data_IF_743255298646
#
_entry.id   IF_743255298646
#
_cell.length_a   1.000
_cell.length_b   1.000
_cell.length_c   1.000
_cell.angle_alpha   90.00
_cell.angle_beta   90.00
_cell.angle_gamma   90.00
#
_symmetry.space_group_name_H-M   'P 1'
#
loop_
_entity.id
_entity.type
_entity.pdbx_description
1 polymer ?
#
# COMPACT_ATOMS: atom_id res chain seq x y z
N UNK A 1 -5.34 52.45 54.27
CA UNK A 1 -6.01 52.54 52.91
C UNK A 1 -5.26 51.29 52.60
N UNK A 2 -3.95 51.03 52.72
CA UNK A 2 -3.64 49.24 53.02
C UNK A 2 -4.01 48.00 52.60
N UNK A 3 -5.70 48.09 53.87
CA UNK A 3 -6.12 46.84 54.48
C UNK A 3 -6.98 46.65 52.59
N UNK A 4 -8.06 47.47 51.79
CA UNK A 4 -8.52 46.95 50.87
C UNK A 4 -8.34 46.44 49.96
N UNK A 5 -6.66 47.06 49.69
CA UNK A 5 -5.83 46.64 47.96
C UNK A 5 -5.23 45.15 48.45
N UNK A 6 -5.06 44.48 49.41
CA UNK A 6 -4.44 43.33 50.51
C UNK A 6 -5.41 42.45 49.71
N UNK A 7 -7.33 42.79 50.19
CA UNK A 7 -8.64 41.94 49.81
C UNK A 7 -8.77 41.96 48.53
N UNK A 8 -8.51 42.93 47.67
CA UNK A 8 -8.86 42.81 46.46
C UNK A 8 -8.07 41.94 45.59
N UNK A 9 -6.60 42.35 46.18
CA UNK A 9 -5.43 41.35 45.40
C UNK A 9 -5.70 39.54 45.46
N UNK A 10 -6.18 39.31 47.37
CA UNK A 10 -6.51 37.71 47.77
C UNK A 10 -7.94 37.15 46.99
N UNK A 11 -8.61 38.17 46.34
CA UNK A 11 -9.83 38.09 46.07
C UNK A 11 -9.60 37.64 44.13
N UNK A 12 -8.89 38.56 43.52
CA UNK A 12 -8.33 38.32 42.15
C UNK A 12 -7.81 37.08 42.38
N UNK A 13 -6.86 36.64 43.29
CA UNK A 13 -6.07 35.09 43.03
C UNK A 13 -7.07 34.03 43.08
N UNK A 14 -8.00 34.20 43.80
CA UNK A 14 -9.06 33.07 44.29
C UNK A 14 -9.61 33.27 43.25
N UNK A 15 -10.09 33.91 42.47
CA UNK A 15 -10.58 34.31 41.26
C UNK A 15 -10.41 33.62 40.24
N UNK A 16 -8.80 33.19 40.02
CA UNK A 16 -7.76 32.63 39.15
C UNK A 16 -7.51 31.39 38.86
N UNK A 17 -8.18 30.54 40.39
CA UNK A 17 -8.00 28.94 40.15
C UNK A 17 -9.79 28.45 40.00
N UNK A 18 -10.56 28.52 39.20
CA UNK A 18 -11.46 28.15 38.93
C UNK A 18 -11.73 26.58 38.80
N UNK A 19 -11.96 25.36 39.42
CA UNK A 19 -11.37 24.44 39.11
C UNK A 19 -12.44 23.92 38.16
N UNK A 20 -13.73 24.23 37.85
CA UNK A 20 -14.58 24.40 36.26
C UNK A 20 -13.77 24.87 34.95
N UNK A 21 -12.68 25.60 35.13
CA UNK A 21 -11.83 26.20 34.03
C UNK A 21 -11.33 24.53 33.66
N UNK A 22 -10.45 24.52 34.37
CA UNK A 22 -8.93 23.51 33.94
C UNK A 22 -9.94 22.18 34.05
N UNK A 23 -10.94 21.66 34.62
CA UNK A 23 -11.59 21.07 34.44
C UNK A 23 -12.17 20.76 32.88
N UNK A 24 -12.50 21.76 32.25
CA UNK A 24 -12.87 22.28 31.24
C UNK A 24 -11.84 21.95 29.94
N UNK A 25 -11.01 22.43 30.15
CA UNK A 25 -9.42 22.68 29.53
C UNK A 25 -8.95 20.79 29.27
N UNK A 26 -9.15 20.22 30.51
CA UNK A 26 -8.88 18.60 30.54
C UNK A 26 -9.40 18.11 29.38
N UNK A 27 -10.64 18.10 29.32
CA UNK A 27 -12.36 17.63 28.21
C UNK A 27 -11.44 18.27 27.08
N UNK A 28 -11.64 19.39 26.71
CA UNK A 28 -11.46 19.63 25.96
C UNK A 28 -10.09 18.68 24.73
N UNK A 29 -8.79 18.63 26.16
CA UNK A 29 -7.65 18.14 25.19
C UNK A 29 -7.77 16.38 25.20
N UNK A 30 -8.80 16.00 26.19
CA UNK A 30 -9.46 14.54 26.12
C UNK A 30 -10.07 14.75 24.82
N UNK A 31 -10.95 14.93 24.13
CA UNK A 31 -11.44 15.21 23.02
C UNK A 31 -10.31 15.39 21.25
N UNK A 32 -9.55 15.99 21.99
CA UNK A 32 -8.73 16.33 20.58
C UNK A 32 -7.19 15.12 20.57
N UNK A 33 -7.29 14.89 21.32
CA UNK A 33 -6.53 13.44 21.42
C UNK A 33 -7.18 11.91 21.50
N UNK A 34 -8.51 11.85 21.72
CA UNK A 34 -9.18 10.70 21.27
C UNK A 34 -9.72 11.18 19.84
N UNK A 35 -9.81 12.59 19.20
CA UNK A 35 -9.86 12.69 17.58
C UNK A 35 -8.96 12.28 17.16
N UNK A 36 -7.60 12.29 17.42
CA UNK A 36 -6.67 12.34 16.67
C UNK A 36 -6.29 10.62 16.67
N UNK A 37 -6.43 10.00 17.85
CA UNK A 37 -6.09 8.47 18.04
C UNK A 37 -7.29 8.15 16.77
N UNK A 38 -8.24 8.14 16.83
CA UNK A 38 -9.71 7.75 15.75
C UNK A 38 -9.17 8.47 14.03
N UNK A 39 -8.81 9.48 14.25
CA UNK A 39 -7.86 9.83 12.53
C UNK A 39 -6.93 8.93 12.56
N UNK A 40 -5.70 8.61 12.99
CA UNK A 40 -4.47 7.67 13.29
C UNK A 40 -4.94 6.49 12.78
N UNK A 41 -5.89 5.97 13.96
CA UNK A 41 -7.06 4.48 13.36
C UNK A 41 -7.10 4.42 12.24
N UNK A 42 -8.19 5.06 11.63
CA UNK A 42 -8.66 5.27 9.98
C UNK A 42 -7.75 5.28 9.22
N UNK A 43 -7.07 6.12 9.70
CA UNK A 43 -5.61 6.57 8.09
C UNK A 43 -4.82 5.01 8.29
N UNK A 44 -4.57 4.32 9.06
CA UNK A 44 -3.49 3.58 9.40
C UNK A 44 -4.44 1.71 8.62
N UNK A 45 -5.53 2.14 9.08
CA UNK A 45 -6.60 0.59 9.01
C UNK A 45 -7.07 0.87 7.70
N UNK A 46 -7.98 1.66 7.31
CA UNK A 46 -8.61 1.81 6.18
C UNK A 46 -7.99 2.73 4.78
N UNK A 47 -6.83 3.06 5.17
CA UNK A 47 -6.48 4.06 4.04
C UNK A 47 -4.62 3.48 3.23
N UNK A 48 -3.94 3.14 4.32
CA UNK A 48 -2.66 2.95 4.43
C UNK A 48 -2.61 1.77 4.40
N UNK A 49 -1.59 1.03 3.40
CA UNK A 49 -1.00 -0.45 3.48
C UNK A 49 0.50 -0.18 3.90
N UNK A 50 1.16 -0.57 4.91
CA UNK A 50 2.56 -0.60 5.03
C UNK A 50 2.91 -1.82 5.28
N UNK A 51 3.51 -2.45 4.08
CA UNK A 51 4.12 -3.06 4.06
C UNK A 51 5.83 -3.59 3.83
N UNK A 52 6.63 -4.95 4.05
CA UNK A 52 7.98 -5.13 3.95
C UNK A 52 8.18 -5.94 3.01
N UNK A 53 9.48 -6.09 2.12
CA UNK A 53 9.39 -7.21 1.05
C UNK A 53 10.34 -8.23 1.56
N UNK A 54 9.84 -9.59 1.81
CA UNK A 54 10.59 -10.49 2.68
C UNK A 54 11.56 -11.23 1.20
N UNK A 55 11.10 -11.01 -0.15
CA UNK A 55 11.42 -11.84 -1.43
C UNK A 55 12.19 -10.72 -2.60
N UNK A 56 12.90 -11.33 -3.01
CA UNK A 56 13.51 -10.68 -4.35
C UNK A 56 12.96 -10.69 -5.82
N UNK A 57 11.11 -11.70 -5.76
CA UNK A 57 10.72 -11.47 -6.67
C UNK A 57 10.36 -10.03 -7.13
N UNK A 58 10.04 -8.77 -6.85
CA UNK A 58 10.43 -7.62 -7.27
C UNK A 58 10.98 -7.03 -7.77
N UNK A 59 12.70 -7.62 -7.41
CA UNK A 59 13.96 -6.93 -7.24
C UNK A 59 14.31 -5.95 -8.94
N UNK A 60 14.38 -5.09 -8.84
CA UNK A 60 14.86 -3.70 -9.35
C UNK A 60 13.68 -2.42 -8.93
N UNK A 61 12.65 -2.73 -8.78
CA UNK A 61 12.08 -2.23 -8.16
C UNK A 61 11.44 -2.03 -6.77
N UNK A 62 11.30 -3.18 -6.44
CA UNK A 62 11.16 -3.05 -5.03
C UNK A 62 12.45 -4.34 -4.58
N UNK A 63 13.44 -3.65 -3.28
CA UNK A 63 14.81 -4.40 -2.83
C UNK A 63 13.99 -5.61 -1.68
N UNK A 64 14.79 -6.58 -1.74
CA UNK A 64 14.17 -7.65 -0.50
C UNK A 64 14.67 -6.93 1.09
N UNK A 65 13.64 -6.14 1.88
CA UNK A 65 13.96 -5.63 2.95
C UNK A 65 13.32 -4.25 3.18
N UNK A 66 12.95 -4.13 1.40
CA UNK A 66 12.28 -2.55 1.68
C UNK A 66 11.19 -2.62 2.06
N UNK A 67 10.75 -1.51 2.63
CA UNK A 67 9.51 -0.76 2.95
C UNK A 67 8.64 0.04 2.24
N UNK A 68 7.46 -0.23 1.71
CA UNK A 68 6.98 1.13 1.27
C UNK A 68 4.99 1.00 1.94
N UNK A 69 4.85 2.13 1.25
CA UNK A 69 3.40 2.72 1.61
C UNK A 69 2.55 2.30 0.40
N UNK A 70 1.46 1.57 -0.05
CA UNK A 70 0.42 1.34 -0.39
C UNK A 70 -0.56 2.21 0.04
N UNK A 71 -2.27 2.24 -0.78
CA UNK A 71 -3.14 2.82 -0.60
C UNK A 71 -4.23 2.27 -0.99
N UNK A 72 -5.02 1.61 -0.09
CA UNK A 72 -6.34 0.58 0.18
C UNK A 72 -7.15 1.35 -0.78
N UNK A 73 -7.24 2.85 -0.66
CA UNK A 73 -8.61 3.32 -1.42
C UNK A 73 -8.28 3.63 -2.83
N UNK A 74 -7.39 3.48 -3.69
CA UNK A 74 -6.61 3.33 -4.95
C UNK A 74 -7.98 2.95 -5.93
N UNK A 75 -8.20 1.82 -5.15
CA UNK A 75 -9.46 1.00 -6.33
C UNK A 75 -10.57 1.37 -5.67
N UNK A 76 -11.07 2.42 -4.90
CA UNK A 76 -12.55 2.79 -5.16
C UNK A 76 -12.86 3.86 -5.68
N UNK A 77 -12.20 3.76 -6.95
CA UNK A 77 -12.53 5.08 -7.70
C UNK A 77 -12.36 5.24 -8.99
N UNK A 78 -11.07 4.23 -9.36
CA UNK A 78 -10.78 3.70 -10.21
C UNK A 78 -10.11 2.09 -10.18
N UNK A 79 -10.22 1.49 -11.45
CA UNK A 79 -9.96 -0.04 -11.79
C UNK A 79 -8.57 -0.05 -11.60
N UNK A 80 -7.89 -1.26 -11.09
CA UNK A 80 -6.71 -1.46 -11.30
C UNK A 80 -5.95 -1.80 -12.80
N UNK A 81 -4.98 -1.24 -13.19
CA UNK A 81 -4.70 -0.86 -14.58
C UNK A 81 -3.43 -1.65 -14.78
N UNK A 82 -3.57 -2.14 -16.28
CA UNK A 82 -1.80 -2.73 -16.85
C UNK A 82 -0.47 -1.66 -15.94
N UNK A 83 0.59 -2.42 -15.35
CA UNK A 83 1.63 -2.16 -15.11
C UNK A 83 1.68 -1.52 -13.57
N UNK A 84 0.12 -1.28 -12.54
CA UNK A 84 0.61 -1.40 -11.51
C UNK A 84 1.01 -2.34 -10.66
N UNK A 85 1.57 -1.77 -9.45
CA UNK A 85 2.45 -2.61 -8.31
C UNK A 85 1.37 -2.99 -7.39
N UNK A 86 0.78 -4.24 -7.36
CA UNK A 86 -0.12 -4.34 -6.40
C UNK A 86 -0.39 -5.30 -5.05
N UNK A 87 -0.33 -4.94 -4.04
CA UNK A 87 -0.50 -5.85 -2.64
C UNK A 87 -1.72 -6.38 -2.72
N UNK A 88 -2.24 -7.60 -2.44
CA UNK A 88 -2.74 -8.73 -2.64
C UNK A 88 -2.94 -10.02 -1.49
N UNK A 89 -4.21 -10.38 -1.08
CA UNK A 89 -3.98 -11.96 -0.81
C UNK A 89 -3.73 -12.98 -1.45
N UNK A 90 -3.22 -13.70 -1.76
CA UNK A 90 -2.22 -14.96 -2.47
C UNK A 90 -3.66 -15.82 -2.90
N UNK A 91 -4.27 -15.86 -4.02
CA UNK A 91 -4.86 -16.70 -4.84
C UNK A 91 -4.88 -18.50 -4.12
N UNK A 92 -3.90 -18.88 -4.00
CA UNK A 92 -3.74 -20.16 -3.41
C UNK A 92 -4.21 -20.07 -2.13
N UNK A 93 -3.49 -19.25 -1.39
CA UNK A 93 -3.19 -18.93 0.09
C UNK A 93 -3.72 -17.91 0.53
N UNK A 94 -5.06 -17.03 0.92
CA UNK A 94 -5.03 -15.72 1.52
C UNK A 94 -4.74 -15.78 2.76
N UNK A 95 -4.26 -16.36 3.61
CA UNK A 95 -3.75 -15.93 4.75
C UNK A 95 -2.47 -14.99 4.39
N UNK A 96 -1.88 -15.40 3.67
CA UNK A 96 -0.47 -14.68 2.60
C UNK A 96 -0.84 -13.00 1.90
N UNK A 97 0.25 -12.53 2.26
CA UNK A 97 0.04 -11.04 1.42
C UNK A 97 1.18 -11.27 0.21
N UNK A 98 0.78 -10.69 -0.89
CA UNK A 98 2.11 -10.42 -2.17
C UNK A 98 2.04 -9.52 -2.56
N UNK A 99 3.21 -9.15 -3.43
CA UNK A 99 3.32 -8.46 -4.03
C UNK A 99 3.84 -8.20 -5.61
N UNK A 100 3.36 -7.84 -6.55
CA UNK A 100 3.20 -8.08 -8.10
C UNK A 100 2.90 -7.02 -8.54
N UNK A 101 3.48 -6.79 -10.24
CA UNK A 101 3.22 -6.02 -10.94
C UNK A 101 1.89 -6.54 -12.28
N UNK A 102 1.05 -6.05 -11.78
CA UNK A 102 0.00 -6.37 -13.27
C UNK A 102 0.34 -6.31 -14.17
N UNK A 103 -0.17 -7.12 -15.04
CA UNK A 103 0.85 -7.76 -16.13
C UNK A 103 -0.63 -7.30 -17.33
N UNK A 104 -1.62 -8.52 -17.09
CA UNK A 104 -2.86 -8.34 -17.77
C UNK A 104 -4.22 -7.78 -17.08
N UNK A 105 -4.79 -7.41 -17.68
CA UNK A 105 -6.38 -6.93 -16.88
C UNK A 105 -7.47 -7.32 -17.53
N UNK A 106 -8.49 -7.82 -17.27
CA UNK A 106 -9.98 -8.19 -17.36
C UNK A 106 -10.14 -7.94 -19.00
N UNK A 107 -9.83 -9.34 -19.81
CA UNK A 107 -10.08 -9.28 -20.86
C UNK A 107 -8.88 -9.70 -22.33
N UNK A 108 -8.15 -9.56 -21.29
CA UNK A 108 -6.75 -9.40 -22.30
C UNK A 108 -5.99 -10.88 -22.17
N UNK A 109 -5.38 -10.99 -23.68
CA UNK A 109 -4.59 -12.40 -23.93
C UNK A 109 -2.90 -12.09 -24.05
N UNK A 110 -2.95 -12.77 -22.67
CA UNK A 110 -0.90 -12.19 -21.90
C UNK A 110 -0.56 -13.96 -22.73
N UNK A 111 0.53 -13.57 -23.61
CA UNK A 111 1.59 -14.02 -24.26
C UNK A 111 2.60 -14.22 -23.88
N UNK A 112 3.35 -15.36 -23.46
CA UNK A 112 4.83 -15.12 -23.00
C UNK A 112 5.52 -15.84 -24.74
N UNK A 113 6.33 -15.69 -25.31
CA UNK A 113 7.06 -15.98 -26.76
C UNK A 113 8.23 -15.80 -26.64
N UNK A 114 9.26 -16.52 -26.79
CA UNK A 114 10.87 -15.92 -27.12
C UNK A 114 11.37 -15.34 -25.91
N UNK A 115 10.49 -15.60 -24.69
CA UNK A 115 11.13 -15.13 -23.37
C UNK A 115 10.97 -13.50 -23.36
N UNK A 116 9.95 -13.07 -24.43
CA UNK A 116 8.89 -11.73 -24.16
C UNK A 116 7.67 -11.83 -24.32
N UNK A 117 7.04 -10.63 -22.91
CA UNK A 117 5.44 -10.58 -23.03
C UNK A 117 4.99 -9.75 -23.90
N UNK A 118 3.84 -10.44 -24.68
CA UNK A 118 2.83 -9.57 -25.84
C UNK A 118 1.33 -9.72 -24.58
N UNK A 119 0.88 -8.64 -24.78
CA UNK A 119 -0.94 -8.40 -24.58
C UNK A 119 -1.39 -8.53 -25.90
N UNK A 120 -2.34 -8.94 -26.35
CA UNK A 120 -3.26 -8.52 -26.81
C UNK A 120 -2.45 -8.87 -28.70
N UNK A 121 -1.62 -9.36 -28.53
CA UNK A 121 -0.64 -9.36 -29.45
C UNK A 121 0.48 -8.03 -29.84
N UNK A 122 0.34 -7.41 -28.97
CA UNK A 122 1.84 -5.95 -28.75
C UNK A 122 2.61 -6.56 -27.54
N UNK A 123 3.62 -6.06 -27.92
CA UNK A 123 4.63 -6.64 -27.37
C UNK A 123 4.76 -5.44 -26.08
N UNK A 124 4.50 -6.18 -24.94
CA UNK A 124 4.97 -5.27 -23.52
C UNK A 124 5.86 -4.69 -23.61
N UNK A 125 6.19 -3.06 -23.37
CA UNK A 125 7.33 -2.50 -22.75
C UNK A 125 7.59 -2.62 -21.18
N UNK A 126 9.00 -2.70 -20.45
CA UNK A 126 9.21 -3.70 -19.54
C UNK A 126 10.65 -2.98 -18.95
N UNK A 127 10.09 -1.42 -19.06
CA UNK A 127 11.65 -1.12 -18.70
C UNK A 127 12.23 -1.54 -16.97
N UNK A 128 11.25 -1.81 -16.21
CA UNK A 128 11.32 -2.15 -15.24
C UNK A 128 12.15 -3.47 -14.51
N UNK A 129 12.23 -4.43 -15.42
CA UNK A 129 12.81 -5.70 -15.12
C UNK A 129 14.38 -5.66 -14.91
N UNK A 130 14.05 -6.76 -13.96
CA UNK A 130 15.85 -6.72 -13.65
C UNK A 130 16.74 -7.20 -14.56
N UNK A 131 16.62 -8.45 -14.96
CA UNK A 131 17.37 -8.96 -16.45
C UNK A 131 15.61 -9.39 -17.69
N UNK A 132 16.59 -9.97 -18.41
CA UNK A 132 15.76 -10.33 -19.54
C UNK A 132 15.16 -11.72 -19.20
N UNK A 133 13.92 -12.18 -19.59
CA UNK A 133 13.36 -13.29 -19.06
C UNK A 133 14.43 -14.70 -19.74
N UNK A 134 14.16 -15.07 -19.20
CA UNK A 134 14.51 -16.73 -19.60
C UNK A 134 14.16 -18.18 -18.88
N UNK A 135 13.10 -18.20 -19.81
CA UNK A 135 12.27 -19.54 -19.35
C UNK A 135 12.18 -20.43 -20.21
N UNK A 136 12.48 -20.48 -21.79
CA UNK A 136 12.80 -21.25 -22.61
C UNK A 136 11.06 -21.68 -23.27
N UNK A 137 9.95 -21.78 -22.51
CA UNK A 137 8.83 -21.98 -22.85
C UNK A 137 7.41 -21.14 -23.12
N UNK A 138 7.01 -21.13 -24.31
CA UNK A 138 5.51 -20.42 -24.75
C UNK A 138 4.48 -20.45 -23.58
N UNK A 139 3.80 -20.03 -23.31
CA UNK A 139 2.45 -19.70 -22.31
C UNK A 139 1.51 -18.69 -23.05
N UNK A 140 0.40 -18.98 -22.74
CA UNK A 140 -0.93 -18.24 -23.03
C UNK A 140 -1.43 -18.25 -21.42
N UNK A 141 -2.10 -16.96 -21.37
CA UNK A 141 -3.46 -17.06 -20.88
C UNK A 141 -4.38 -16.14 -21.38
N UNK A 142 -5.93 -16.11 -20.39
CA UNK A 142 -6.82 -15.08 -20.63
C UNK A 142 -7.00 -15.22 -19.57
N UNK A 143 -7.38 -13.59 -19.46
CA UNK A 143 -7.38 -13.00 -17.85
C UNK A 143 -9.27 -12.93 -18.03
N UNK A 144 -10.16 -13.71 -16.93
CA UNK A 144 -10.93 -13.74 -16.78
C UNK A 144 -11.54 -12.42 -16.43
N UNK A 145 -12.69 -12.18 -16.63
CA UNK A 145 -13.69 -10.25 -15.79
C UNK A 145 -12.86 -10.32 -14.53
N UNK A 146 -12.94 -9.29 -14.08
CA UNK A 146 -12.64 -9.45 -12.23
C UNK A 146 -11.27 -9.81 -12.11
N UNK A 147 -10.38 -10.32 -12.93
CA UNK A 147 -9.58 -10.95 -12.35
C UNK A 147 -8.16 -10.59 -12.97
N UNK A 148 -6.96 -10.58 -12.53
CA UNK A 148 -5.79 -9.74 -12.76
C UNK A 148 -4.87 -10.78 -13.38
N UNK A 149 -3.51 -11.10 -14.05
CA UNK A 149 -2.32 -11.77 -14.22
C UNK A 149 -1.61 -11.07 -13.75
N UNK A 150 -0.73 -11.50 -12.88
CA UNK A 150 0.29 -10.77 -12.01
C UNK A 150 1.59 -11.44 -12.22
N UNK A 151 2.85 -10.81 -12.69
CA UNK A 151 4.21 -11.22 -12.68
C UNK A 151 5.24 -10.56 -11.38
N UNK A 152 6.09 -11.20 -11.31
CA UNK A 152 7.27 -10.11 -10.75
C UNK A 152 8.41 -9.71 -12.00
N UNK A 153 8.88 -8.85 -11.19
CA UNK A 153 9.77 -7.79 -12.06
C UNK A 153 11.37 -8.36 -12.25
N UNK A 154 11.73 -9.35 -11.30
CA UNK A 154 12.51 -10.39 -11.02
C UNK A 154 11.75 -11.85 -11.70
N UNK A 155 11.94 -11.30 -13.15
CA UNK A 155 11.11 -12.84 -13.62
C UNK A 155 11.68 -14.25 -13.57
N UNK A 156 13.02 -14.27 -13.37
CA UNK A 156 13.75 -15.52 -13.64
C UNK A 156 13.61 -16.31 -12.12
N UNK A 157 13.28 -15.71 -11.41
CA UNK A 157 13.06 -16.34 -9.62
C UNK A 157 11.52 -15.87 -9.10
N UNK A 158 10.84 -15.28 -9.64
CA UNK A 158 9.48 -14.81 -9.28
C UNK A 158 8.54 -16.09 -9.16
N UNK A 159 8.00 -16.39 -8.33
CA UNK A 159 7.00 -17.31 -7.96
C UNK A 159 5.13 -16.80 -8.35
N UNK A 160 5.15 -16.77 -9.46
CA UNK A 160 4.07 -15.73 -9.84
C UNK A 160 2.73 -16.39 -10.35
N UNK A 161 1.74 -15.52 -11.05
CA UNK A 161 0.83 -16.02 -12.00
C UNK A 161 0.97 -17.18 -12.93
N UNK A 162 1.69 -17.38 -13.10
CA UNK A 162 2.76 -18.11 -14.46
C UNK A 162 2.89 -19.69 -14.25
N UNK A 163 2.97 -19.81 -12.18
CA UNK A 163 3.15 -21.28 -11.56
C UNK A 163 2.39 -21.34 -10.56
N UNK A 164 0.92 -20.62 -10.38
CA UNK A 164 -0.26 -20.88 -9.37
C UNK A 164 -0.46 -22.09 -10.13
N UNK A 165 -1.79 -22.55 -9.05
CA UNK A 165 -3.09 -23.62 -9.52
C UNK A 165 -4.02 -22.36 -9.07
N UNK A 166 -4.54 -21.17 -9.20
CA UNK A 166 -5.48 -20.52 -9.06
C UNK A 166 -4.40 -18.73 -9.52
N UNK A 167 -4.69 -19.40 -11.13
CA UNK A 167 -3.40 -18.02 -11.63
C UNK A 167 -3.65 -16.99 -11.40
N UNK A 168 -4.86 -16.54 -11.54
CA UNK A 168 -5.63 -15.17 -11.61
C UNK A 168 -5.79 -14.70 -9.91
N UNK A 169 -5.45 -12.98 -9.95
CA UNK A 169 -5.83 -12.57 -8.79
C UNK A 169 -6.97 -12.36 -9.31
N UNK A 170 -8.19 -12.05 -8.17
CA UNK A 170 -9.45 -11.48 -8.43
C UNK A 170 -9.30 -10.32 -7.48
N UNK A 171 -10.20 -8.99 -8.43
CA UNK A 171 -10.49 -7.66 -7.86
C UNK A 171 -10.74 -7.61 -6.32
N UNK A 172 -11.21 -8.47 -5.53
CA UNK A 172 -11.54 -8.39 -4.18
C UNK A 172 -10.47 -8.97 -3.51
N UNK A 173 -9.49 -9.60 -3.89
CA UNK A 173 -8.48 -9.81 -3.24
C UNK A 173 -7.01 -9.01 -3.04
N UNK A 174 -7.58 -7.92 -3.75
CA UNK A 174 -6.48 -6.71 -3.79
C UNK A 174 -6.80 -5.98 -2.80
N UNK A 175 -6.01 -5.77 -2.31
CA UNK A 175 -5.49 -4.58 -0.63
C UNK A 175 -5.66 -3.31 -1.40
N UNK A 176 -4.77 -3.12 -2.15
CA UNK A 176 -4.30 -1.60 -2.36
C UNK A 176 -3.48 -1.72 -2.96
N UNK A 177 -2.83 -0.51 -4.03
CA UNK A 177 -1.98 -0.04 -4.90
C UNK A 177 -0.78 0.40 -4.19
N UNK A 178 0.49 -0.07 -4.31
CA UNK A 178 2.28 0.21 -3.71
C UNK A 178 2.39 1.00 -4.81
N UNK A 179 2.84 2.59 -3.77
CA UNK A 179 3.08 3.69 -3.89
C UNK A 179 4.53 4.24 -4.07
N UNK A 180 4.67 4.43 -2.74
CA UNK A 180 6.15 5.05 -2.31
C UNK A 180 7.01 3.81 -1.65
N UNK A 181 8.16 3.55 -2.00
CA UNK A 181 8.77 2.79 -0.98
C UNK A 181 9.84 4.50 -0.07
N UNK A 182 9.90 3.95 1.37
CA UNK A 182 10.46 5.46 2.35
C UNK A 182 11.49 4.47 3.22
N UNK A 183 11.97 3.19 2.50
CA UNK A 183 12.74 3.07 3.21
C UNK A 183 13.34 1.36 2.38
N UNK A 184 15.01 1.62 2.18
CA UNK A 184 15.70 0.68 1.43
C UNK A 184 17.22 0.81 1.86
N UNK A 185 17.04 0.42 2.79
CA UNK A 185 18.94 0.14 3.82
C UNK A 185 18.98 1.16 4.49
N UNK A 186 18.26 2.32 3.67
CA UNK A 186 18.03 3.83 4.54
C UNK A 186 16.80 4.58 4.42
N UNK A 187 16.47 5.95 5.16
CA UNK A 187 15.40 6.42 4.49
C UNK A 187 15.17 7.02 3.23
N UNK A 188 14.24 6.42 2.53
CA UNK A 188 14.09 7.18 0.92
C UNK A 188 12.88 7.53 0.98
N UNK A 189 12.68 8.10 -0.52
CA UNK A 189 11.26 8.63 -0.86
C UNK A 189 11.26 8.41 -2.49
N UNK A 190 10.26 7.28 -2.39
CA UNK A 190 10.64 6.69 -4.37
C UNK A 190 9.45 6.63 -4.33
N UNK A 191 8.92 7.08 -5.69
CA UNK A 191 7.31 6.89 -6.40
C UNK A 191 7.73 5.24 -7.20
N UNK A 192 7.02 4.56 -6.92
CA UNK A 192 7.15 3.12 -7.48
C UNK A 192 5.90 3.78 -8.76
N UNK A 193 6.84 3.17 -10.46
CA UNK A 193 6.04 3.54 -11.36
C UNK A 193 5.65 1.46 -11.79
#
# INVERSE_FOLDING_TARGET
MEGKAMGKFFKELKNQSRPKTVLMEMVSYIKIFSAAILIAFVLTRCVIVNAETPTSSMENTIMTGDRYFGLRISYLFEEPQRQDIIVFKFPDDESRVFVKRIIGIPGDIVEIKNDTVYVNGEQLEEPYLKESMALGQNMVFEVPADSYFVMGDNRNISNDARYWNNTYVKKEQIIGKAIVKYYSGKVTFEVMK
#
